data_IF_124578987531
#
_entry.id   IF_124578987531
#
_cell.length_a   1.000
_cell.length_b   1.000
_cell.length_c   1.000
_cell.angle_alpha   90.00
_cell.angle_beta   90.00
_cell.angle_gamma   90.00
#
_symmetry.space_group_name_H-M   'P 1'
#
loop_
_entity.id
_entity.type
_entity.pdbx_description
1 polymer ?
#
# COMPACT_ATOMS: atom_id res chain seq x y z
N UNK A 1 80.49 -12.00 4.04
CA UNK A 1 79.42 -10.93 3.82
C UNK A 1 78.14 -11.28 2.85
N UNK A 2 78.53 -11.78 1.57
CA UNK A 2 77.09 -11.77 0.72
C UNK A 2 76.01 -12.58 1.21
N UNK A 3 76.38 -13.66 1.86
CA UNK A 3 75.70 -14.16 2.53
C UNK A 3 73.81 -13.90 3.48
N UNK A 4 74.59 -12.84 4.46
CA UNK A 4 73.83 -12.05 5.49
C UNK A 4 72.70 -10.78 4.05
N UNK A 5 73.47 -10.38 3.63
CA UNK A 5 73.13 -9.74 2.67
C UNK A 5 71.61 -10.06 1.79
N UNK A 6 71.94 -11.53 1.62
CA UNK A 6 70.42 -12.31 0.62
C UNK A 6 69.19 -12.29 1.67
N UNK A 7 70.04 -12.41 2.98
CA UNK A 7 68.97 -12.97 4.09
C UNK A 7 67.94 -11.73 4.45
N UNK A 8 68.69 -10.33 4.53
CA UNK A 8 68.03 -9.42 5.09
C UNK A 8 66.99 -9.11 3.57
N UNK A 9 67.37 -9.20 2.24
CA UNK A 9 66.50 -8.96 1.31
C UNK A 9 65.10 -9.93 1.28
N UNK A 10 65.74 -11.13 1.56
CA UNK A 10 63.81 -12.02 2.00
C UNK A 10 63.16 -11.33 3.15
N UNK A 11 63.65 -11.11 3.55
CA UNK A 11 63.00 -10.42 5.37
C UNK A 11 61.92 -9.23 4.78
N UNK A 12 62.84 -8.65 4.23
CA UNK A 12 61.98 -7.36 3.37
C UNK A 12 61.04 -7.54 2.53
N UNK A 13 61.11 -8.55 2.07
CA UNK A 13 60.03 -8.76 0.61
C UNK A 13 58.65 -9.72 1.28
N UNK A 14 58.98 -10.39 2.25
CA UNK A 14 58.26 -11.53 2.77
C UNK A 14 56.93 -10.63 4.14
N UNK A 15 57.72 -8.88 4.16
CA UNK A 15 57.27 -8.20 4.73
C UNK A 15 56.00 -7.11 4.58
N UNK A 16 56.10 -6.89 3.66
CA UNK A 16 55.91 -5.66 2.86
C UNK A 16 54.64 -5.84 1.97
N UNK A 17 53.82 -6.70 1.95
CA UNK A 17 52.48 -6.48 1.33
C UNK A 17 51.11 -6.76 1.65
N UNK A 18 50.92 -7.73 2.57
CA UNK A 18 49.71 -8.51 3.63
C UNK A 18 48.99 -7.48 3.94
N UNK A 19 49.28 -6.02 4.53
CA UNK A 19 49.20 -5.30 5.38
C UNK A 19 48.43 -3.86 5.33
N UNK A 20 48.65 -3.35 3.69
CA UNK A 20 48.07 -2.60 2.77
C UNK A 20 46.56 -2.92 2.90
N UNK A 21 46.02 -4.56 2.68
CA UNK A 21 44.63 -4.52 1.97
C UNK A 21 43.78 -4.71 3.83
N UNK A 22 44.58 -4.86 4.67
CA UNK A 22 43.58 -5.43 6.42
C UNK A 22 42.53 -3.65 6.47
N UNK A 23 43.04 -2.15 6.23
CA UNK A 23 42.01 -1.43 6.51
C UNK A 23 40.98 -1.20 5.38
N UNK A 24 40.64 -2.16 4.57
CA UNK A 24 39.57 -1.95 3.40
C UNK A 24 38.32 -2.69 3.66
N UNK A 25 37.58 -2.54 5.01
CA UNK A 25 36.59 -3.38 5.41
C UNK A 25 35.45 -2.93 3.83
N UNK A 26 35.29 -4.01 3.06
CA UNK A 26 34.51 -4.46 2.01
C UNK A 26 32.97 -4.39 2.89
N UNK A 27 32.74 -4.35 3.60
CA UNK A 27 31.76 -4.87 5.09
C UNK A 27 30.85 -3.35 4.57
N UNK A 28 31.44 -2.25 4.78
CA UNK A 28 30.73 -1.24 4.87
C UNK A 28 30.22 -0.77 3.52
N UNK A 29 30.78 -0.89 2.14
CA UNK A 29 30.61 -1.00 1.31
C UNK A 29 29.08 -2.16 0.49
N UNK A 30 29.40 -3.47 1.00
CA UNK A 30 28.83 -4.63 0.84
C UNK A 30 27.07 -4.18 1.73
N UNK A 31 27.16 -3.50 2.66
CA UNK A 31 25.77 -3.74 3.45
C UNK A 31 25.14 -2.38 2.76
N UNK A 32 24.94 -1.66 1.70
CA UNK A 32 25.08 -0.18 0.66
C UNK A 32 23.84 -1.27 -0.18
N UNK A 33 22.95 -1.87 0.01
CA UNK A 33 21.71 -2.13 -1.31
C UNK A 33 21.82 -1.43 -2.04
N UNK A 34 21.99 -0.10 -2.04
CA UNK A 34 21.26 1.38 -2.46
C UNK A 34 21.92 1.80 -3.71
N UNK A 35 23.63 1.66 -3.61
CA UNK A 35 24.46 2.31 -4.18
C UNK A 35 24.69 1.69 -5.51
N UNK A 36 24.23 2.29 -6.52
CA UNK A 36 24.67 0.73 -7.47
C UNK A 36 25.83 1.39 -8.42
N UNK A 37 26.02 0.89 -9.32
CA UNK A 37 27.51 0.94 -9.88
C UNK A 37 28.22 1.95 -10.39
N UNK A 38 27.01 3.35 -10.09
CA UNK A 38 27.94 4.62 -9.61
C UNK A 38 26.78 5.42 -9.10
N UNK A 39 27.62 5.87 -8.61
CA UNK A 39 27.70 7.19 -7.19
C UNK A 39 27.84 8.60 -7.59
N UNK A 40 26.25 9.84 -7.13
CA UNK A 40 26.07 10.52 -7.44
C UNK A 40 27.29 11.44 -6.71
N UNK A 41 27.86 12.34 -7.35
CA UNK A 41 28.90 12.97 -6.50
C UNK A 41 30.33 12.56 -6.24
N UNK A 42 30.64 11.02 -6.18
CA UNK A 42 31.58 10.68 -6.31
C UNK A 42 32.23 10.28 -8.11
N UNK A 43 31.04 9.73 -8.75
CA UNK A 43 31.32 9.29 -10.04
C UNK A 43 31.02 9.86 -11.24
N UNK A 44 29.77 11.26 -10.41
CA UNK A 44 29.86 11.97 -11.26
C UNK A 44 29.86 13.30 -10.20
N UNK A 45 30.93 14.43 -11.25
CA UNK A 45 31.16 15.67 -11.13
C UNK A 45 29.81 16.63 -10.62
N UNK A 46 29.33 17.39 -9.70
CA UNK A 46 28.68 18.22 -9.16
C UNK A 46 28.22 19.22 -10.56
N UNK A 47 27.11 19.04 -10.84
CA UNK A 47 26.63 20.24 -11.77
C UNK A 47 26.32 21.21 -11.16
N UNK A 48 25.85 22.30 -11.68
CA UNK A 48 24.73 23.22 -11.30
C UNK A 48 23.09 23.24 -11.60
N UNK A 49 22.97 23.10 -10.59
CA UNK A 49 21.25 22.61 -10.39
C UNK A 49 21.21 21.31 -9.19
N UNK A 50 22.23 20.84 -8.86
CA UNK A 50 22.54 19.75 -7.78
C UNK A 50 22.10 20.00 -7.01
N UNK A 51 21.53 19.09 -5.45
CA UNK A 51 21.29 20.08 -4.37
C UNK A 51 22.23 18.95 -3.62
N UNK A 52 23.17 18.72 -4.32
CA UNK A 52 24.54 18.34 -3.39
C UNK A 52 24.57 16.86 -2.19
N UNK A 53 23.19 16.34 -2.49
CA UNK A 53 22.95 15.40 -1.65
C UNK A 53 23.82 14.14 -2.81
N UNK A 54 24.69 13.30 -2.27
CA UNK A 54 25.11 11.99 -2.70
C UNK A 54 24.10 10.91 -2.27
N UNK A 55 23.26 10.84 -1.51
CA UNK A 55 22.37 9.89 -1.91
C UNK A 55 21.14 9.96 -1.89
N UNK A 56 20.30 9.38 -2.21
CA UNK A 56 18.47 9.33 -2.45
C UNK A 56 18.42 8.17 -1.43
N UNK A 57 17.23 8.51 -0.43
CA UNK A 57 16.92 7.41 0.81
C UNK A 57 16.03 6.50 -0.42
N UNK A 58 16.18 5.69 0.09
CA UNK A 58 15.53 4.14 -0.71
C UNK A 58 13.92 3.84 -0.75
N UNK A 59 13.23 5.29 -0.18
CA UNK A 59 11.87 5.28 -0.34
C UNK A 59 11.51 6.66 -1.58
N UNK A 60 12.51 7.24 -1.72
CA UNK A 60 12.68 8.26 -2.73
C UNK A 60 12.96 7.08 -4.05
N UNK A 61 13.96 6.31 -4.06
CA UNK A 61 13.88 5.37 -5.01
C UNK A 61 13.05 4.42 -5.45
N UNK A 62 12.47 3.62 -4.48
CA UNK A 62 11.15 2.73 -4.49
C UNK A 62 9.73 3.99 -5.28
N UNK A 63 9.71 4.74 -4.66
CA UNK A 63 8.87 6.05 -5.19
C UNK A 63 9.03 6.07 -6.58
N UNK A 64 10.20 5.99 -7.20
CA UNK A 64 10.56 6.77 -8.65
C UNK A 64 10.24 5.20 -9.50
N UNK A 65 11.31 4.16 -8.75
CA UNK A 65 11.24 2.89 -9.32
C UNK A 65 10.43 1.85 -9.06
N UNK A 66 9.34 1.47 -9.17
CA UNK A 66 8.32 0.65 -8.25
C UNK A 66 8.55 -0.87 -9.01
N UNK A 67 8.69 -1.66 -7.97
CA UNK A 67 9.40 -3.45 -8.13
C UNK A 67 8.33 -4.05 -9.32
N UNK A 68 7.03 -3.27 -8.80
CA UNK A 68 6.17 -3.64 -9.74
C UNK A 68 4.86 -3.44 -10.00
N UNK A 69 4.10 -3.52 -11.12
CA UNK A 69 2.67 -2.73 -11.72
C UNK A 69 1.74 -2.38 -10.34
N UNK A 70 1.73 -3.63 -9.63
CA UNK A 70 0.96 -3.45 -8.43
C UNK A 70 1.19 -2.63 -7.50
N UNK A 71 2.79 -2.36 -6.87
CA UNK A 71 3.40 -1.96 -6.24
C UNK A 71 3.04 -0.48 -6.47
N UNK A 72 3.30 -0.15 -7.84
CA UNK A 72 2.84 1.36 -8.65
C UNK A 72 1.47 1.40 -8.36
N UNK A 73 0.32 1.28 -8.63
CA UNK A 73 -0.78 1.20 -8.44
C UNK A 73 -1.26 1.18 -7.04
N UNK A 74 -0.47 0.64 -5.98
CA UNK A 74 -0.72 0.97 -4.67
C UNK A 74 -0.46 2.42 -3.80
N UNK A 75 0.96 2.54 -4.76
CA UNK A 75 1.75 4.07 -4.46
C UNK A 75 0.69 5.03 -4.63
N UNK A 76 0.72 4.86 -6.24
CA UNK A 76 -0.30 5.66 -6.84
C UNK A 76 -2.01 6.27 -5.95
N UNK A 77 -2.41 4.95 -5.52
CA UNK A 77 -3.63 5.27 -4.49
C UNK A 77 -3.41 6.09 -3.24
N UNK A 78 -2.49 5.62 -2.59
CA UNK A 78 -1.70 6.35 -1.61
C UNK A 78 -1.45 7.89 -1.27
N UNK A 79 -0.86 7.93 -2.61
CA UNK A 79 -0.80 9.25 -3.28
C UNK A 79 -2.20 9.97 -3.46
N UNK A 80 -3.17 9.54 -4.34
CA UNK A 80 -4.62 10.17 -4.44
C UNK A 80 -5.17 10.35 -3.30
N UNK A 81 -5.16 9.40 -2.54
CA UNK A 81 -5.94 9.48 -0.62
C UNK A 81 -5.22 10.79 0.43
N UNK A 82 -3.42 10.94 0.13
CA UNK A 82 -2.96 12.08 0.66
C UNK A 82 -3.38 13.25 0.21
N UNK A 83 -2.98 13.26 -1.37
CA UNK A 83 -3.75 14.61 -2.06
C UNK A 83 -4.79 14.76 -1.90
N UNK A 84 -6.14 14.25 -1.92
CA UNK A 84 -7.44 14.26 -1.73
C UNK A 84 -7.68 14.82 -0.35
N UNK A 85 -7.40 14.40 0.70
CA UNK A 85 -7.32 14.71 2.17
C UNK A 85 -6.69 16.49 2.70
N UNK A 86 -5.64 16.35 1.29
CA UNK A 86 -4.99 18.01 2.15
C UNK A 86 -5.96 18.81 1.57
N UNK A 87 -6.27 18.43 0.27
CA UNK A 87 -7.01 19.24 -0.28
C UNK A 87 -8.34 19.85 0.23
N UNK A 88 -9.11 18.74 1.11
CA UNK A 88 -10.30 18.67 2.46
C UNK A 88 -10.00 19.45 3.10
N UNK A 89 -8.60 19.10 3.74
CA UNK A 89 -8.02 20.10 4.73
C UNK A 89 -8.08 21.38 4.55
N UNK A 90 -7.60 21.44 3.66
CA UNK A 90 -7.51 22.97 3.08
C UNK A 90 -8.51 24.12 3.19
N UNK A 91 -9.76 23.28 2.10
CA UNK A 91 -10.64 23.88 2.11
C UNK A 91 -11.66 24.49 3.28
N UNK A 92 -10.75 24.00 4.89
CA UNK A 92 -11.74 24.09 5.77
C UNK A 92 -11.44 25.26 6.35
N UNK A 93 -13.05 26.17 7.30
CA UNK A 93 -12.64 27.31 8.03
C UNK A 93 -11.60 26.87 8.92
N UNK A 94 -11.70 27.61 9.60
CA UNK A 94 -10.77 27.93 10.66
C UNK A 94 -11.21 26.88 12.05
N UNK A 95 -12.71 27.26 12.29
CA UNK A 95 -13.07 26.49 12.90
C UNK A 95 -13.47 25.11 12.44
N UNK A 96 -14.51 24.81 11.54
CA UNK A 96 -13.97 23.31 11.27
C UNK A 96 -12.74 22.53 11.24
N UNK A 97 -11.55 23.11 11.14
CA UNK A 97 -10.29 22.44 11.22
C UNK A 97 -10.09 22.15 12.80
N UNK A 98 -10.17 23.05 13.49
CA UNK A 98 -10.38 22.89 15.09
C UNK A 98 -11.22 22.07 15.37
N UNK A 99 -12.06 21.11 15.33
CA UNK A 99 -13.36 20.30 15.13
C UNK A 99 -13.17 19.24 15.23
N UNK A 100 -12.09 19.40 13.39
CA UNK A 100 -11.38 18.21 12.48
C UNK A 100 -10.13 17.93 13.53
N UNK A 101 -9.55 18.78 13.85
CA UNK A 101 -8.08 18.29 14.99
C UNK A 101 -8.63 17.80 16.13
N UNK A 102 -9.86 18.08 16.77
CA UNK A 102 -10.17 17.30 18.01
C UNK A 102 -10.53 16.07 17.59
N UNK A 103 -11.41 15.37 16.70
CA UNK A 103 -11.73 14.46 16.10
C UNK A 103 -11.26 13.78 15.58
N UNK A 104 -9.62 14.02 14.84
CA UNK A 104 -8.68 12.96 14.44
C UNK A 104 -8.14 12.30 15.25
N UNK A 105 -7.78 11.82 16.57
CA UNK A 105 -7.86 11.00 17.40
C UNK A 105 -8.72 10.01 17.36
N UNK A 106 -10.02 10.09 17.06
CA UNK A 106 -10.80 9.04 16.53
C UNK A 106 -10.78 8.38 15.33
N UNK A 107 -10.46 9.32 14.51
CA UNK A 107 -10.37 8.51 13.06
C UNK A 107 -9.08 7.86 12.76
N UNK A 108 -9.27 6.37 12.49
CA UNK A 108 -8.03 5.49 12.37
C UNK A 108 -7.46 5.83 11.14
N UNK A 109 -7.94 5.84 9.89
CA UNK A 109 -7.45 5.87 8.60
C UNK A 109 -7.35 7.17 7.69
N UNK A 110 -6.69 7.88 6.99
CA UNK A 110 -6.66 8.79 6.26
C UNK A 110 -7.80 9.09 5.17
N UNK A 111 -8.44 7.82 4.81
CA UNK A 111 -9.96 7.35 4.14
C UNK A 111 -11.33 7.57 4.81
N UNK A 112 -11.08 6.73 6.06
CA UNK A 112 -11.54 7.38 7.18
C UNK A 112 -11.84 9.22 7.52
N UNK A 113 -10.73 9.88 7.69
CA UNK A 113 -10.70 11.46 7.65
C UNK A 113 -11.19 11.95 6.38
N UNK A 114 -11.36 11.09 5.17
CA UNK A 114 -12.03 11.69 4.46
C UNK A 114 -13.03 11.81 4.23
N UNK A 115 -13.80 10.60 4.43
CA UNK A 115 -15.28 10.09 4.85
C UNK A 115 -15.58 11.09 5.71
N UNK A 116 -14.99 11.04 6.56
CA UNK A 116 -15.69 12.06 7.88
C UNK A 116 -15.99 13.69 7.53
N UNK A 117 -14.83 14.09 6.80
CA UNK A 117 -15.18 15.38 6.21
C UNK A 117 -16.36 15.50 5.33
N UNK A 118 -16.28 14.62 4.52
CA UNK A 118 -17.66 14.61 3.53
C UNK A 118 -19.08 14.76 4.20
N UNK A 119 -19.28 14.15 5.59
CA UNK A 119 -20.11 14.00 6.46
C UNK A 119 -20.89 15.70 6.64
N UNK A 120 -22.36 15.60 6.78
CA UNK A 120 -22.91 16.93 7.61
C UNK A 120 -22.72 17.01 8.90
N UNK A 121 -22.57 18.08 9.26
CA UNK A 121 -22.23 18.72 10.81
C UNK A 121 -22.97 17.49 12.15
N UNK A 122 -24.05 17.01 11.19
CA UNK A 122 -24.86 16.22 12.56
C UNK A 122 -24.20 15.04 11.76
N UNK A 123 -24.29 14.53 10.64
CA UNK A 123 -23.97 13.52 10.89
C UNK A 123 -22.21 12.81 10.98
N UNK A 124 -21.23 14.05 11.22
CA UNK A 124 -20.11 13.84 12.19
C UNK A 124 -20.26 13.46 13.86
N UNK A 125 -21.20 14.49 14.40
CA UNK A 125 -21.05 14.02 15.38
C UNK A 125 -21.86 12.59 15.97
N UNK A 126 -22.96 12.49 15.05
CA UNK A 126 -22.82 10.72 15.26
C UNK A 126 -22.20 9.69 14.93
N UNK A 127 -21.10 9.84 13.80
CA UNK A 127 -20.00 9.42 13.39
C UNK A 127 -18.79 9.69 14.88
N UNK A 128 -19.00 10.51 14.91
CA UNK A 128 -17.80 10.54 16.29
C UNK A 128 -18.34 9.83 17.50
N UNK A 129 -19.72 10.10 18.22
CA UNK A 129 -20.48 9.34 19.06
C UNK A 129 -20.46 7.46 19.09
N UNK A 130 -20.66 7.12 17.92
CA UNK A 130 -20.91 5.74 17.52
C UNK A 130 -19.46 5.11 17.80
N UNK A 131 -18.46 6.10 16.71
CA UNK A 131 -17.26 5.80 17.53
C UNK A 131 -16.09 5.62 18.73
N UNK A 132 -16.62 6.45 19.66
CA UNK A 132 -16.26 6.51 21.12
C UNK A 132 -17.61 5.85 22.27
N UNK A 133 -18.37 4.96 21.72
CA UNK A 133 -19.13 4.11 22.26
C UNK A 133 -18.76 2.81 22.28
N UNK A 134 -17.75 2.20 21.75
CA UNK A 134 -17.17 1.04 21.20
C UNK A 134 -18.33 0.50 20.05
N UNK A 135 -18.86 0.85 19.29
CA UNK A 135 -20.51 0.14 19.02
C UNK A 135 -20.05 0.00 18.04
N UNK A 136 -18.80 0.09 17.07
CA UNK A 136 -18.29 0.15 15.69
C UNK A 136 -17.31 -1.12 15.87
N UNK A 137 -17.98 -2.13 16.14
CA UNK A 137 -17.14 -3.26 15.19
C UNK A 137 -16.94 -2.96 13.75
N UNK A 138 -15.68 -3.54 13.25
CA UNK A 138 -15.52 -2.91 11.99
C UNK A 138 -16.15 -3.56 11.02
N UNK A 139 -17.20 -4.07 11.02
CA UNK A 139 -18.29 -4.41 9.83
C UNK A 139 -19.64 -3.65 9.92
N UNK A 140 -19.91 -2.52 10.59
CA UNK A 140 -20.73 -1.69 9.89
C UNK A 140 -20.93 -1.32 9.14
N UNK A 141 -21.57 -2.06 7.59
CA UNK A 141 -21.35 -1.11 6.50
C UNK A 141 -22.20 0.02 6.45
N UNK A 142 -21.52 1.33 5.65
CA UNK A 142 -22.74 2.36 6.48
C UNK A 142 -23.95 2.54 5.06
N UNK A 143 -24.20 1.57 5.39
CA UNK A 143 -25.41 1.13 3.79
C UNK A 143 -26.86 1.40 4.57
N UNK A 144 -26.89 2.17 5.76
CA UNK A 144 -28.22 2.54 6.37
C UNK A 144 -28.84 3.89 6.43
N UNK A 145 -28.13 4.30 5.94
CA UNK A 145 -28.77 6.17 6.19
C UNK A 145 -28.95 6.41 5.23
N UNK A 146 -28.08 6.41 3.73
CA UNK A 146 -28.63 6.53 2.54
C UNK A 146 -29.90 6.29 1.54
N UNK A 147 -31.04 6.32 2.33
CA UNK A 147 -32.39 5.74 1.35
C UNK A 147 -33.00 6.44 0.99
N UNK A 148 -33.01 8.10 1.57
CA UNK A 148 -33.90 9.32 0.97
C UNK A 148 -33.00 10.53 0.15
N UNK A 149 -31.96 10.06 -0.56
CA UNK A 149 -31.45 10.99 -1.17
C UNK A 149 -31.38 11.09 -2.47
N UNK A 150 -31.92 11.73 -3.41
CA UNK A 150 -32.13 11.94 -5.11
C UNK A 150 -31.08 11.96 -5.69
N UNK A 151 -30.66 10.76 -6.48
CA UNK A 151 -29.77 11.17 -7.48
C UNK A 151 -29.66 12.87 -8.23
N UNK A 152 -28.95 13.36 -8.14
CA UNK A 152 -28.07 14.49 -8.95
C UNK A 152 -26.57 14.06 -9.59
N UNK A 153 -26.06 14.13 -10.52
CA UNK A 153 -24.77 13.90 -11.12
C UNK A 153 -23.68 14.11 -10.77
N UNK A 154 -22.62 13.32 -9.93
CA UNK A 154 -21.46 13.63 -10.08
C UNK A 154 -20.50 12.70 -9.15
N UNK A 155 -19.57 11.78 -9.95
CA UNK A 155 -18.14 11.84 -9.27
C UNK A 155 -18.05 11.04 -8.13
N UNK A 156 -17.51 9.66 -8.33
CA UNK A 156 -16.21 9.15 -7.90
C UNK A 156 -16.06 9.11 -6.09
N UNK A 157 -16.90 7.42 -5.72
CA UNK A 157 -16.94 7.92 -4.17
C UNK A 157 -17.18 5.40 -4.84
N UNK A 158 -17.64 5.20 -5.55
CA UNK A 158 -17.56 3.76 -5.38
C UNK A 158 -16.38 2.85 -5.31
N UNK A 159 -15.27 3.72 -5.20
CA UNK A 159 -14.00 2.64 -5.00
C UNK A 159 -13.64 2.13 -3.94
N UNK A 160 -14.29 2.44 -2.67
CA UNK A 160 -13.92 2.83 -1.41
C UNK A 160 -13.90 1.41 -0.41
N UNK A 161 -14.27 0.34 -1.18
CA UNK A 161 -14.26 -1.06 -0.17
C UNK A 161 -13.76 -2.15 -1.09
N UNK A 162 -12.28 -2.02 -1.23
CA UNK A 162 -11.66 -3.15 -1.51
C UNK A 162 -10.75 -3.66 -0.16
N UNK A 163 -11.47 -4.23 0.96
CA UNK A 163 -10.97 -5.55 1.60
C UNK A 163 -10.74 -6.03 0.74
N UNK A 164 -9.11 -6.36 0.78
CA UNK A 164 -8.33 -7.52 -0.18
C UNK A 164 -9.14 -8.64 0.54
N UNK A 165 -9.26 -9.48 0.17
CA UNK A 165 -9.62 -11.01 0.57
C UNK A 165 -8.12 -11.76 0.46
N UNK A 166 -7.30 -11.39 1.57
CA UNK A 166 -5.91 -11.20 1.45
C UNK A 166 -4.80 -12.27 1.03
N UNK A 167 -5.38 -13.79 1.63
CA UNK A 167 -4.70 -14.90 1.11
C UNK A 167 -5.04 -15.51 -0.32
N UNK A 168 -5.78 -14.93 -1.17
CA UNK A 168 -5.71 -15.73 -2.50
C UNK A 168 -6.22 -14.53 -3.92
N UNK A 169 -6.20 -13.16 -3.36
CA UNK A 169 -6.04 -12.22 -4.55
C UNK A 169 -7.51 -12.12 -5.13
N UNK A 170 -8.67 -12.38 -4.51
CA UNK A 170 -9.93 -11.93 -5.31
C UNK A 170 -10.22 -10.57 -5.27
N UNK A 171 -10.46 -10.02 -6.20
CA UNK A 171 -11.16 -8.36 -6.23
C UNK A 171 -12.81 -8.05 -6.69
N UNK A 172 -12.91 -7.16 -6.48
CA UNK A 172 -14.16 -6.71 -6.76
C UNK A 172 -14.00 -6.02 -8.31
N UNK A 173 -15.01 -6.67 -9.35
CA UNK A 173 -15.07 -6.47 -10.62
C UNK A 173 -14.13 -7.77 -11.62
N UNK A 174 -13.69 -8.51 -10.79
CA UNK A 174 -13.15 -10.01 -11.50
C UNK A 174 -14.03 -10.26 -12.40
N UNK A 175 -13.75 -11.02 -13.59
CA UNK A 175 -14.56 -11.96 -13.86
C UNK A 175 -15.06 -13.61 -13.26
N UNK A 176 -16.00 -14.22 -13.64
CA UNK A 176 -15.87 -15.35 -13.34
C UNK A 176 -14.53 -16.19 -13.56
N UNK A 177 -13.67 -16.30 -14.64
CA UNK A 177 -12.69 -17.28 -15.15
C UNK A 177 -11.93 -16.50 -14.44
N UNK A 178 -11.30 -15.65 -14.27
CA UNK A 178 -10.14 -15.17 -13.29
C UNK A 178 -10.45 -15.34 -12.08
N UNK A 179 -11.63 -15.38 -11.25
CA UNK A 179 -11.47 -16.56 -10.35
C UNK A 179 -11.51 -17.76 -10.18
N UNK A 180 -12.10 -18.18 -11.10
CA UNK A 180 -11.91 -20.03 -11.30
C UNK A 180 -10.24 -20.28 -11.92
N UNK A 181 -9.52 -19.43 -12.29
CA UNK A 181 -8.07 -19.80 -12.08
C UNK A 181 -7.11 -19.24 -11.27
N UNK A 182 -7.79 -18.49 -10.19
CA UNK A 182 -7.06 -18.71 -9.33
C UNK A 182 -7.39 -19.55 -7.95
N UNK A 183 -8.77 -19.61 -8.06
CA UNK A 183 -9.30 -20.73 -6.77
C UNK A 183 -9.94 -21.64 -7.20
N UNK A 184 -9.45 -22.23 -8.43
CA UNK A 184 -10.09 -23.32 -8.96
C UNK A 184 -11.59 -23.95 -9.19
N UNK A 185 -12.14 -24.52 -9.27
CA UNK A 185 -13.69 -24.52 -9.44
C UNK A 185 -14.06 -24.78 -8.73
N UNK A 186 -15.93 -23.86 -8.64
CA UNK A 186 -16.44 -23.60 -7.04
C UNK A 186 -17.18 -25.22 -6.71
N UNK A 187 -17.35 -25.26 -5.64
CA UNK A 187 -18.06 -26.59 -4.82
C UNK A 187 -19.31 -26.55 -5.07
N UNK A 188 -20.22 -25.48 -4.92
CA UNK A 188 -21.55 -25.09 -5.19
C UNK A 188 -22.04 -23.87 -6.23
N UNK A 189 -22.67 -23.88 -7.11
CA UNK A 189 -22.60 -22.58 -7.49
C UNK A 189 -24.60 -22.30 -7.54
N UNK A 190 -25.07 -21.66 -6.63
CA UNK A 190 -26.37 -21.05 -6.45
C UNK A 190 -26.67 -19.80 -7.32
N UNK A 191 -28.47 -20.22 -8.44
CA UNK A 191 -28.72 -18.87 -9.04
C UNK A 191 -29.35 -17.91 -8.08
N UNK A 192 -29.17 -16.81 -8.19
CA UNK A 192 -30.35 -15.55 -7.28
C UNK A 192 -31.19 -15.64 -8.40
N UNK A 193 -32.18 -15.95 -8.68
CA UNK A 193 -33.48 -15.33 -10.10
C UNK A 193 -33.34 -15.82 -11.27
N UNK A 194 -33.22 -15.06 -12.30
CA UNK A 194 -33.01 -15.32 -13.71
C UNK A 194 -31.46 -16.09 -14.12
N UNK A 195 -31.26 -16.94 -14.61
CA UNK A 195 -30.00 -17.49 -14.88
C UNK A 195 -29.33 -17.35 -15.89
N UNK A 196 -29.88 -15.63 -16.64
CA UNK A 196 -29.61 -15.07 -17.78
C UNK A 196 -29.02 -13.65 -17.06
N UNK A 197 -29.33 -13.40 -16.11
CA UNK A 197 -28.76 -12.49 -15.36
C UNK A 197 -27.03 -12.31 -14.69
N UNK A 198 -26.68 -13.67 -14.59
CA UNK A 198 -25.30 -14.13 -14.15
C UNK A 198 -25.54 -14.07 -12.79
N UNK A 199 -26.18 -13.98 -11.89
CA UNK A 199 -26.45 -13.56 -10.08
C UNK A 199 -26.22 -14.95 -10.03
N UNK A 200 -24.99 -14.83 -9.17
CA UNK A 200 -24.59 -15.97 -8.94
C UNK A 200 -23.78 -16.06 -7.32
N UNK A 201 -23.92 -17.44 -6.78
CA UNK A 201 -23.43 -17.03 -5.62
C UNK A 201 -22.51 -18.53 -5.36
N UNK A 202 -21.30 -18.51 -5.34
CA UNK A 202 -20.22 -19.24 -5.83
C UNK A 202 -19.68 -20.19 -4.28
N UNK A 203 -19.50 -21.62 -3.50
CA UNK A 203 -19.22 -21.56 -2.61
C UNK A 203 -17.56 -22.55 -2.77
N UNK A 204 -16.84 -21.73 -2.41
CA UNK A 204 -15.36 -22.85 -1.88
C UNK A 204 -15.14 -23.12 -0.52
N UNK A 205 -14.75 -24.35 -0.63
CA UNK A 205 -14.00 -25.23 0.78
C UNK A 205 -13.05 -25.17 0.77
N UNK A 206 -11.98 -24.40 1.73
CA UNK A 206 -10.93 -24.43 2.06
C UNK A 206 -10.55 -24.48 3.52
N UNK A 207 -9.28 -25.91 3.64
CA UNK A 207 -9.18 -26.08 5.73
C UNK A 207 -10.34 -25.70 6.59
N UNK A 208 -11.36 -26.48 5.74
CA UNK A 208 -12.34 -26.53 6.74
C UNK A 208 -13.30 -25.38 6.85
N UNK A 209 -13.04 -24.29 6.33
CA UNK A 209 -13.87 -22.77 6.10
C UNK A 209 -14.68 -22.98 5.15
N UNK A 210 -15.84 -21.78 4.66
CA UNK A 210 -16.56 -21.78 3.53
C UNK A 210 -16.35 -20.77 3.38
N UNK A 211 -15.84 -20.52 1.92
CA UNK A 211 -16.15 -19.16 1.57
C UNK A 211 -17.18 -19.06 0.37
N UNK A 212 -17.97 -17.64 0.34
CA UNK A 212 -19.27 -17.56 -0.29
C UNK A 212 -18.58 -16.19 -0.82
N UNK A 213 -18.36 -16.67 -2.52
CA UNK A 213 -18.49 -15.12 -3.71
C UNK A 213 -19.72 -14.73 -4.24
N UNK A 214 -20.27 -13.98 -4.58
CA UNK A 214 -21.65 -13.08 -4.96
C UNK A 214 -20.76 -12.72 -6.10
N UNK A 215 -21.33 -12.94 -7.44
CA UNK A 215 -21.69 -13.05 -8.93
C UNK A 215 -22.56 -11.54 -9.16
N UNK A 216 -22.47 -10.47 -9.57
CA UNK A 216 -23.73 -9.71 -10.27
C UNK A 216 -23.12 -9.84 -11.85
N UNK A 217 -23.80 -9.61 -12.84
CA UNK A 217 -24.14 -9.70 -14.36
C UNK A 217 -22.43 -10.49 -14.78
N UNK A 218 -22.04 -11.63 -14.08
CA UNK A 218 -20.73 -12.18 -14.23
C UNK A 218 -19.50 -11.50 -13.84
N UNK A 219 -19.86 -10.59 -12.79
CA UNK A 219 -18.29 -9.94 -12.21
C UNK A 219 -18.83 -9.87 -10.74
N UNK A 220 -17.73 -10.16 -9.89
CA UNK A 220 -17.58 -10.16 -8.18
C UNK A 220 -18.11 -8.93 -7.88
N UNK A 221 -18.93 -9.07 -7.12
CA UNK A 221 -19.36 -7.94 -6.22
C UNK A 221 -18.95 -7.81 -4.87
N UNK A 222 -18.52 -9.14 -4.24
CA UNK A 222 -18.15 -9.42 -2.99
C UNK A 222 -18.32 -10.60 -2.42
N UNK A 223 -17.95 -11.11 -0.65
CA UNK A 223 -17.51 -12.28 -0.62
C UNK A 223 -17.69 -12.44 0.42
N UNK A 224 -18.03 -13.38 1.71
CA UNK A 224 -18.10 -14.00 2.93
C UNK A 224 -17.52 -14.63 2.89
N UNK A 225 -16.62 -15.00 4.56
CA UNK A 225 -16.08 -16.12 5.06
C UNK A 225 -16.90 -17.06 6.02
N UNK A 226 -16.95 -17.65 6.29
CA UNK A 226 -17.57 -18.43 7.59
C UNK A 226 -16.07 -19.27 7.69
#
# INVERSE_FOLDING_TARGET
MTKSLILLIVFVISGGCANIFTGRTFIDEMDRDSDGLWVAGRDFQAVAGDEGTTYRPIDEIRQRTPASQYEKAQTDLEKSIDSELRRKVAALDEQAYLRFQKDKSVLATPSEQIYYLDLTEREKVEYVRLKNSGGVDQTIKPYAFLSNYKTDDNLSLKTFYQSRFEERGIAIGMNKQDVVQTWGEPHNVDFAGDPRLQNERWSFREKGKVHRVFFESGVVQGWIVD
#
